data_IF_342409283853
#
_entry.id   IF_342409283853
#
_cell.length_a   1.000
_cell.length_b   1.000
_cell.length_c   1.000
_cell.angle_alpha   90.00
_cell.angle_beta   90.00
_cell.angle_gamma   90.00
#
_symmetry.space_group_name_H-M   'P 1'
#
loop_
_entity.id
_entity.type
_entity.pdbx_description
1 polymer ?
#
# COMPACT_ATOMS: atom_id res chain seq x y z
N UNK A 1 16.10 17.30 11.22
CA UNK A 1 16.19 15.88 11.83
C UNK A 1 16.83 15.94 12.57
N UNK A 2 17.65 17.22 12.93
CA UNK A 2 18.70 17.68 14.46
C UNK A 2 19.37 16.52 14.60
N UNK A 3 20.22 16.33 13.35
CA UNK A 3 21.43 15.38 13.51
C UNK A 3 22.88 15.86 13.04
N UNK A 4 23.74 15.23 13.13
CA UNK A 4 24.86 15.62 12.66
C UNK A 4 24.98 15.77 10.85
N UNK A 5 25.24 16.68 10.27
CA UNK A 5 25.42 16.59 8.96
C UNK A 5 26.60 15.43 8.14
N UNK A 6 26.64 14.43 7.27
CA UNK A 6 27.04 13.56 6.90
C UNK A 6 26.94 12.06 7.65
N UNK A 7 26.07 11.95 9.02
CA UNK A 7 26.09 10.96 9.67
C UNK A 7 25.27 9.87 8.79
N UNK A 8 25.39 8.81 8.43
CA UNK A 8 24.39 7.88 8.29
C UNK A 8 23.09 7.60 9.88
N UNK A 9 22.15 7.49 9.29
CA UNK A 9 21.01 7.36 10.41
C UNK A 9 20.39 6.20 9.76
N UNK A 10 20.68 5.07 10.85
CA UNK A 10 19.90 3.77 11.56
C UNK A 10 18.89 4.02 12.66
N UNK A 11 17.48 3.88 12.07
CA UNK A 11 16.51 4.05 13.02
C UNK A 11 16.53 2.67 14.17
N UNK A 12 15.94 3.40 15.21
CA UNK A 12 15.71 1.93 15.69
C UNK A 12 14.89 1.12 15.67
N UNK A 13 14.72 -0.26 15.81
CA UNK A 13 13.90 -1.50 15.32
C UNK A 13 12.75 -1.13 16.06
N UNK A 14 12.36 -1.08 17.25
CA UNK A 14 11.33 -0.61 17.77
C UNK A 14 11.19 0.64 18.55
N UNK A 15 9.70 1.27 18.37
CA UNK A 15 9.82 2.18 19.45
C UNK A 15 9.92 2.07 21.02
N UNK A 16 10.95 2.73 21.19
CA UNK A 16 11.54 2.49 22.55
C UNK A 16 10.27 2.91 23.96
N UNK A 17 9.49 3.09 23.31
CA UNK A 17 8.36 2.89 24.44
C UNK A 17 7.49 2.13 23.65
N UNK A 18 7.36 1.50 23.44
CA UNK A 18 6.21 0.51 22.55
C UNK A 18 6.29 -1.19 22.68
N UNK A 19 6.39 -2.02 23.69
CA UNK A 19 6.24 -2.97 24.22
C UNK A 19 5.31 -4.25 24.22
N UNK A 20 4.08 -3.39 24.53
CA UNK A 20 2.76 -3.74 24.26
C UNK A 20 1.32 -3.25 23.26
N UNK A 21 0.38 -3.83 23.38
CA UNK A 21 -0.52 -2.96 23.07
C UNK A 21 -0.95 -2.04 23.41
N UNK A 22 -1.19 -1.33 25.15
CA UNK A 22 -1.48 -0.61 26.09
C UNK A 22 -0.22 0.36 25.81
N UNK A 23 1.03 0.35 25.37
CA UNK A 23 2.02 0.71 25.29
C UNK A 23 1.72 1.64 23.84
N UNK A 24 1.00 0.81 22.87
CA UNK A 24 0.63 1.49 21.55
C UNK A 24 -0.10 2.12 21.51
N UNK A 25 -1.39 2.18 22.78
CA UNK A 25 -2.39 3.14 23.28
C UNK A 25 -2.31 4.22 23.31
N UNK A 26 -0.93 4.32 24.60
CA UNK A 26 -0.29 5.56 24.79
C UNK A 26 -0.12 6.56 23.82
N UNK A 27 0.50 5.86 22.93
CA UNK A 27 1.03 6.40 21.57
C UNK A 27 -0.27 7.26 20.74
N UNK A 28 -0.76 6.52 20.68
CA UNK A 28 -1.81 6.95 20.03
C UNK A 28 -3.15 8.07 20.87
N UNK A 29 -3.39 7.84 21.96
CA UNK A 29 -3.85 8.79 22.82
C UNK A 29 -3.14 9.80 23.34
N UNK A 30 -1.69 10.05 22.96
CA UNK A 30 -0.69 11.50 23.41
C UNK A 30 -0.57 11.86 22.10
N UNK A 31 -1.31 11.28 20.80
CA UNK A 31 -0.99 12.28 19.49
C UNK A 31 -2.63 12.85 19.67
N UNK A 32 -3.88 12.23 19.79
CA UNK A 32 -4.93 12.83 19.82
C UNK A 32 -5.37 13.73 20.93
N UNK A 33 -3.91 13.41 22.61
CA UNK A 33 -4.25 14.91 23.21
C UNK A 33 -3.67 15.94 22.25
N UNK A 34 -2.45 16.09 21.48
CA UNK A 34 -2.10 16.93 20.85
C UNK A 34 -3.11 17.64 20.17
N UNK A 35 -3.66 16.72 19.32
CA UNK A 35 -4.65 17.52 17.90
C UNK A 35 -5.77 16.28 18.26
N UNK A 36 -6.90 16.91 19.06
CA UNK A 36 -8.15 15.63 18.85
C UNK A 36 -8.77 15.79 17.13
N UNK A 37 -8.51 16.34 16.72
CA UNK A 37 -9.24 16.30 15.01
C UNK A 37 -8.15 15.32 14.47
N UNK A 38 -6.99 14.52 14.53
CA UNK A 38 -6.24 14.27 13.94
C UNK A 38 -6.91 12.53 13.71
N UNK A 39 -6.42 11.87 12.66
CA UNK A 39 -6.88 10.80 12.49
C UNK A 39 -5.33 10.10 12.78
N UNK A 40 -5.81 8.50 12.98
CA UNK A 40 -4.34 7.83 13.26
C UNK A 40 -4.20 6.78 12.94
N UNK A 41 -3.25 6.45 11.77
CA UNK A 41 -2.95 5.12 11.10
C UNK A 41 -2.30 5.06 11.74
N UNK A 42 -2.34 2.92 11.48
CA UNK A 42 -1.39 2.36 12.31
C UNK A 42 -0.88 1.25 11.44
N UNK A 43 0.26 1.70 10.73
CA UNK A 43 0.89 0.86 10.00
C UNK A 43 1.63 -0.44 10.12
N UNK A 44 1.28 -1.49 9.47
CA UNK A 44 1.89 -2.84 10.03
C UNK A 44 2.26 -3.45 9.03
N UNK A 45 3.54 -4.01 8.88
CA UNK A 45 3.87 -5.18 7.98
C UNK A 45 2.89 -6.40 8.08
N UNK A 46 2.76 -7.50 7.06
CA UNK A 46 1.62 -8.12 7.25
C UNK A 46 2.31 -9.42 7.81
N UNK A 47 2.59 -10.04 8.89
CA UNK A 47 3.14 -10.81 10.05
C UNK A 47 1.77 -11.91 10.18
N UNK A 48 1.96 -13.16 10.12
CA UNK A 48 0.65 -14.48 10.17
C UNK A 48 -0.39 -14.38 11.05
N UNK A 49 -0.27 -13.24 12.08
CA UNK A 49 -1.31 -12.87 13.01
C UNK A 49 -1.69 -11.30 12.72
N UNK A 50 -1.71 -10.99 11.70
CA UNK A 50 -2.14 -9.45 11.21
C UNK A 50 -3.06 -9.53 11.61
N UNK A 51 -4.24 -10.18 11.61
CA UNK A 51 -5.39 -10.19 12.13
C UNK A 51 -6.04 -9.78 13.26
N UNK A 52 -4.85 -10.61 14.38
CA UNK A 52 -5.20 -9.83 16.26
C UNK A 52 -4.02 -8.65 16.27
N UNK A 53 -3.32 -8.13 15.09
CA UNK A 53 -2.20 -6.84 15.52
C UNK A 53 -3.75 -5.88 14.76
N UNK A 54 -3.91 -6.60 14.04
CA UNK A 54 -5.15 -4.91 13.56
C UNK A 54 -6.87 -4.97 14.67
N UNK A 55 -7.12 -5.45 14.86
CA UNK A 55 -8.25 -5.55 16.06
C UNK A 55 -7.48 -5.15 17.61
N UNK A 56 -6.25 -5.44 17.75
CA UNK A 56 -5.79 -4.72 18.48
C UNK A 56 -5.42 -3.14 18.29
N UNK A 57 -5.22 -2.61 17.10
CA UNK A 57 -4.83 -1.77 16.96
C UNK A 57 -6.13 -0.45 16.83
N UNK A 58 -7.15 -1.21 16.61
CA UNK A 58 -8.65 -1.01 16.35
C UNK A 58 -8.96 -0.37 18.36
N UNK A 59 -8.63 -1.64 19.48
CA UNK A 59 -8.87 -1.21 20.59
C UNK A 59 -8.37 0.06 21.36
N UNK A 60 -6.82 -0.15 20.60
CA UNK A 60 -5.57 1.20 20.97
C UNK A 60 -6.16 2.83 20.65
N UNK A 61 -7.17 2.50 19.85
CA UNK A 61 -8.06 3.53 19.08
C UNK A 61 -7.52 3.84 17.93
N UNK A 62 -7.01 3.02 16.86
CA UNK A 62 -6.48 3.36 15.73
C UNK A 62 -7.90 3.88 15.12
N UNK A 63 -7.64 5.17 14.28
CA UNK A 63 -8.92 5.34 13.32
C UNK A 63 -8.49 4.15 11.55
N UNK A 64 -7.35 4.30 11.59
CA UNK A 64 -6.99 3.32 10.46
C UNK A 64 -6.12 2.32 10.33
N UNK A 65 -6.27 1.14 10.27
CA UNK A 65 -5.26 0.14 10.16
C UNK A 65 -4.84 0.17 8.79
N UNK A 66 -3.77 0.10 8.48
CA UNK A 66 -2.63 -0.07 7.26
C UNK A 66 -2.17 -1.25 7.20
N UNK A 67 -2.47 -2.23 6.72
CA UNK A 67 -1.56 -3.10 6.44
C UNK A 67 -0.87 -3.33 5.00
N UNK A 68 0.64 -3.65 4.96
CA UNK A 68 1.48 -3.42 4.20
C UNK A 68 2.29 -4.74 3.33
N UNK A 69 2.17 -5.44 2.29
CA UNK A 69 2.82 -6.89 2.13
C UNK A 69 4.03 -6.64 1.64
N UNK A 70 4.57 -8.00 1.32
CA UNK A 70 5.90 -8.28 0.82
C UNK A 70 6.55 -7.44 -0.05
N UNK A 71 5.93 -7.30 -0.90
CA UNK A 71 6.34 -6.29 -2.30
C UNK A 71 6.34 -4.57 -2.04
N UNK A 72 6.59 -4.27 -1.26
CA UNK A 72 6.47 -3.12 -0.47
C UNK A 72 7.73 -2.28 -1.10
N UNK A 73 8.12 -0.86 -1.92
CA UNK A 73 9.34 -0.27 -1.92
C UNK A 73 10.08 -0.17 -0.60
N UNK A 74 11.54 0.60 -0.84
CA UNK A 74 12.02 1.00 -0.15
C UNK A 74 13.56 1.57 -0.58
N UNK A 75 14.07 2.70 -0.17
CA UNK A 75 14.98 3.22 -0.57
C UNK A 75 16.55 2.59 0.01
N UNK A 76 16.44 1.80 1.12
CA UNK A 76 17.22 1.19 1.30
C UNK A 76 17.02 0.78 2.14
N UNK A 77 17.59 -0.83 1.79
CA UNK A 77 17.17 -1.85 3.38
C UNK A 77 18.05 -2.75 2.87
N UNK A 78 18.48 -3.90 3.88
CA UNK A 78 19.34 -5.44 3.80
C UNK A 78 17.84 -6.19 2.46
N UNK A 79 18.86 -7.13 1.88
CA UNK A 79 18.18 -8.16 0.84
C UNK A 79 17.28 -8.96 1.51
N UNK A 80 17.57 -9.29 3.21
CA UNK A 80 17.48 -10.36 3.32
C UNK A 80 15.93 -10.05 4.21
N UNK A 81 16.08 -8.73 4.46
CA UNK A 81 14.37 -7.58 4.86
C UNK A 81 13.87 -7.47 3.43
N UNK A 82 14.22 -7.05 2.28
CA UNK A 82 13.06 -7.33 1.29
C UNK A 82 12.59 -8.48 0.89
N UNK A 83 13.18 -9.97 1.63
CA UNK A 83 12.51 -10.46 0.65
C UNK A 83 11.40 -11.88 1.76
N UNK A 84 11.91 -11.73 2.71
CA UNK A 84 11.03 -12.96 4.26
C UNK A 84 10.21 -11.76 5.30
N UNK A 85 10.01 -11.27 5.04
CA UNK A 85 9.53 -10.02 6.05
C UNK A 85 7.97 -10.07 6.60
N UNK A 86 6.98 -10.60 5.20
CA UNK A 86 5.82 -9.78 4.79
C UNK A 86 5.21 -11.20 3.85
N UNK A 87 3.85 -11.55 4.53
CA UNK A 87 3.11 -12.32 3.45
C UNK A 87 2.58 -11.58 2.43
N UNK A 88 1.86 -11.95 1.44
CA UNK A 88 1.65 -11.39 0.25
C UNK A 88 0.27 -10.72 0.51
N UNK A 89 0.23 -9.14 -0.20
CA UNK A 89 -1.54 -8.44 0.62
C UNK A 89 -2.51 -8.89 0.06
N UNK A 90 -2.59 -9.71 -1.07
CA UNK A 90 -3.47 -10.28 -1.50
C UNK A 90 -4.35 -11.89 -0.60
N UNK A 91 -3.18 -12.21 0.48
CA UNK A 91 -3.67 -12.82 1.49
C UNK A 91 -4.05 -12.06 2.73
N UNK A 92 -3.36 -10.86 2.75
CA UNK A 92 -3.58 -10.58 4.24
C UNK A 92 -5.19 -9.75 4.24
N UNK A 93 -5.56 -9.00 3.05
CA UNK A 93 -6.45 -8.47 3.13
C UNK A 93 -7.67 -9.02 3.21
N UNK A 94 -8.36 -10.19 2.83
CA UNK A 94 -9.18 -10.69 2.75
C UNK A 94 -9.33 -11.60 4.69
N UNK A 95 -8.16 -11.83 5.06
CA UNK A 95 -7.55 -12.49 6.41
C UNK A 95 -8.37 -11.68 7.62
N UNK A 96 -7.87 -10.47 6.96
CA UNK A 96 -7.71 -9.13 7.72
C UNK A 96 -9.62 -8.90 8.21
N UNK A 97 -10.37 -8.79 7.09
CA UNK A 97 -10.87 -8.25 6.67
C UNK A 97 -12.00 -9.11 6.99
N UNK A 98 -11.85 -10.35 7.02
CA UNK A 98 -12.96 -11.27 7.63
C UNK A 98 -13.02 -11.13 8.94
N UNK A 99 -11.80 -11.29 9.57
CA UNK A 99 -11.23 -11.17 11.33
C UNK A 99 -12.27 -10.11 12.04
N UNK A 100 -11.79 -9.06 11.10
CA UNK A 100 -12.57 -7.93 11.77
C UNK A 100 -14.12 -7.78 11.87
N UNK A 101 -14.58 -8.69 10.59
CA UNK A 101 -16.24 -8.74 10.34
C UNK A 101 -16.54 -9.73 11.38
N UNK A 102 -15.97 -10.80 11.59
CA UNK A 102 -16.61 -11.61 12.72
C UNK A 102 -16.35 -10.79 14.27
N UNK A 103 -15.54 -10.00 14.78
CA UNK A 103 -15.58 -9.24 16.11
C UNK A 103 -16.11 -8.47 15.72
N UNK A 104 -17.17 -7.73 14.98
CA UNK A 104 -17.78 -6.98 14.95
C UNK A 104 -17.54 -5.43 14.90
N UNK A 105 -16.03 -4.95 14.13
CA UNK A 105 -15.48 -3.66 14.46
C UNK A 105 -15.34 -3.54 13.07
N UNK A 106 -15.38 -4.24 11.91
CA UNK A 106 -15.14 -3.92 10.37
C UNK A 106 -15.72 -2.49 9.79
N UNK A 107 -16.60 -2.35 10.26
CA UNK A 107 -17.44 -0.89 9.80
C UNK A 107 -16.90 -0.25 10.84
N UNK A 108 -16.58 -0.06 11.76
CA UNK A 108 -15.62 0.84 12.75
C UNK A 108 -14.03 1.67 12.41
N UNK A 109 -13.59 0.64 11.51
CA UNK A 109 -12.28 1.10 11.39
C UNK A 109 -12.25 1.29 9.50
N UNK A 110 -11.38 2.02 9.48
CA UNK A 110 -10.82 1.91 8.25
C UNK A 110 -9.29 1.15 7.42
N UNK A 111 -9.71 -0.01 6.82
CA UNK A 111 -8.49 -0.60 6.47
C UNK A 111 -7.92 -0.59 5.00
N UNK A 112 -6.36 0.14 5.35
CA UNK A 112 -5.88 0.52 3.93
C UNK A 112 -4.81 -0.40 3.86
N UNK A 113 -4.52 -0.94 1.94
CA UNK A 113 -3.50 -1.94 1.92
C UNK A 113 -2.78 -1.39 0.98
N UNK A 114 -1.19 -1.68 1.48
CA UNK A 114 -0.15 -1.84 0.21
C UNK A 114 1.09 -2.34 0.36
N UNK A 115 1.77 -2.45 -0.83
CA UNK A 115 2.61 -3.38 -1.22
C UNK A 115 2.29 -4.42 -2.42
N UNK A 116 3.17 -4.11 -3.61
CA UNK A 116 2.90 -4.93 -4.72
C UNK A 116 1.69 -4.13 -5.33
N UNK A 117 1.47 -3.07 -5.31
CA UNK A 117 0.11 -2.42 -6.10
C UNK A 117 1.10 -1.71 -7.23
N UNK A 118 0.46 -2.51 -8.48
CA UNK A 118 1.40 -1.56 -9.47
C UNK A 118 0.29 -0.77 -10.60
N UNK A 119 -0.97 -1.31 -10.33
CA UNK A 119 -1.91 -0.54 -11.18
C UNK A 119 -3.27 -0.32 -11.39
N UNK A 120 -4.02 0.24 -11.99
CA UNK A 120 -5.18 0.19 -11.38
C UNK A 120 -6.17 -0.82 -11.21
N UNK A 121 -6.08 -2.02 -11.60
CA UNK A 121 -7.06 -3.32 -11.41
C UNK A 121 -6.55 -3.63 -9.98
N UNK A 122 -5.36 -4.01 -9.55
CA UNK A 122 -4.66 -4.59 -8.49
C UNK A 122 -5.24 -3.44 -7.48
N UNK A 123 -5.50 -1.88 -7.60
CA UNK A 123 -6.33 -1.52 -6.84
C UNK A 123 -7.35 -1.87 -6.65
N UNK A 124 -8.49 -2.42 -7.58
CA UNK A 124 -9.70 -2.22 -7.77
C UNK A 124 -9.69 -4.42 -6.91
N UNK A 125 -9.02 -4.67 -7.16
CA UNK A 125 -8.77 -6.47 -6.49
C UNK A 125 -8.55 -6.57 -5.15
N UNK A 126 -7.99 -5.07 -4.70
CA UNK A 126 -7.61 -5.27 -3.34
C UNK A 126 -9.16 -4.95 -2.30
N UNK A 127 -9.72 -3.65 -3.05
CA UNK A 127 -10.73 -3.29 -2.24
C UNK A 127 -11.56 -4.39 -2.84
N UNK A 128 -12.16 -5.37 -3.61
CA UNK A 128 -12.62 -6.61 -3.99
C UNK A 128 -12.77 -7.47 -2.56
N UNK A 129 -11.05 -7.64 -2.38
CA UNK A 129 -10.35 -7.97 -1.22
C UNK A 129 -11.28 -8.21 0.04
N UNK A 130 -11.02 -6.77 0.09
CA UNK A 130 -11.67 -6.24 1.54
C UNK A 130 -11.35 -4.99 2.15
N UNK A 131 -10.44 -4.34 1.52
CA UNK A 131 -9.80 -2.94 1.36
C UNK A 131 -10.37 -1.67 1.59
N UNK A 132 -10.67 -0.81 2.17
CA UNK A 132 -11.15 0.06 1.75
C UNK A 132 -10.47 1.67 1.02
N UNK A 133 -9.06 1.17 1.11
CA UNK A 133 -8.36 2.00 0.35
C UNK A 133 -7.17 1.57 0.29
N UNK A 134 -6.53 2.05 -0.47
CA UNK A 134 -4.85 1.39 -1.42
C UNK A 134 -4.04 2.56 -1.26
N UNK A 135 -2.56 2.54 -0.98
CA UNK A 135 -1.48 3.42 -0.75
C UNK A 135 -1.02 2.83 -1.79
N UNK A 136 -0.60 4.26 -2.86
CA UNK A 136 0.33 3.55 -4.22
C UNK A 136 1.86 4.37 -3.66
N UNK A 137 3.01 4.13 -4.11
CA UNK A 137 4.05 4.39 -4.31
C UNK A 137 5.05 4.42 -5.21
N UNK A 138 5.74 3.10 -5.54
CA UNK A 138 6.67 2.62 -6.58
C UNK A 138 5.67 2.86 -8.17
N UNK A 139 4.32 2.57 -8.23
CA UNK A 139 3.69 3.25 -9.27
C UNK A 139 3.70 4.63 -9.71
N UNK A 140 3.68 5.48 -8.91
CA UNK A 140 3.92 6.58 -8.43
C UNK A 140 5.16 7.19 -9.22
N UNK A 141 6.32 6.70 -8.65
CA UNK A 141 7.70 6.49 -8.99
C UNK A 141 7.82 6.60 -10.50
N UNK A 142 7.37 5.10 -10.89
CA UNK A 142 7.66 4.75 -12.48
C UNK A 142 6.97 6.10 -12.81
N UNK A 143 5.41 6.43 -12.35
CA UNK A 143 4.94 7.73 -12.91
C UNK A 143 5.76 8.58 -13.43
N UNK A 144 6.65 9.31 -12.52
CA UNK A 144 7.40 10.19 -13.01
C UNK A 144 9.17 9.74 -13.01
N UNK A 145 9.18 8.61 -13.87
CA UNK A 145 10.17 8.16 -14.45
C UNK A 145 11.56 7.35 -13.85
N UNK A 146 10.79 6.77 -12.99
CA UNK A 146 11.77 5.61 -12.27
C UNK A 146 11.92 4.54 -13.09
N UNK A 147 12.88 4.33 -13.60
CA UNK A 147 13.37 3.08 -14.54
C UNK A 147 13.45 1.93 -13.66
N UNK A 148 13.16 1.93 -12.17
CA UNK A 148 13.78 0.51 -11.22
C UNK A 148 15.15 0.02 -11.47
N UNK A 149 15.80 1.10 -11.36
CA UNK A 149 17.76 0.67 -11.35
C UNK A 149 17.96 0.12 -10.44
N UNK A 150 17.14 0.29 -9.12
CA UNK A 150 17.32 -0.60 -7.89
C UNK A 150 18.89 0.10 -7.17
N UNK A 151 19.90 1.46 -7.64
CA UNK A 151 20.57 2.30 -6.71
C UNK A 151 19.88 3.30 -6.13
N UNK A 152 18.70 3.10 -5.51
CA UNK A 152 17.90 4.37 -4.85
C UNK A 152 19.11 4.87 -3.54
N UNK A 153 19.77 4.07 -3.19
CA UNK A 153 20.56 4.48 -1.75
C UNK A 153 22.39 4.78 -2.40
N UNK A 154 22.13 5.46 -3.47
CA UNK A 154 23.57 5.22 -4.12
C UNK A 154 24.38 6.57 -3.31
N UNK A 155 25.69 6.73 -3.56
CA UNK A 155 26.34 8.19 -2.64
C UNK A 155 25.74 9.51 -2.65
N UNK A 156 25.82 9.85 -4.30
CA UNK A 156 25.16 10.57 -5.42
C UNK A 156 23.41 10.72 -4.81
N UNK A 157 23.09 9.53 -4.35
CA UNK A 157 21.34 9.56 -4.64
C UNK A 157 21.35 8.58 -6.79
N UNK A 158 20.28 8.91 -6.83
CA UNK A 158 19.48 7.97 -8.09
C UNK A 158 19.51 8.99 -9.16
N UNK A 159 20.07 8.75 -10.34
CA UNK A 159 20.58 9.32 -11.80
C UNK A 159 19.15 9.97 -12.27
N UNK A 160 18.00 9.78 -11.86
CA UNK A 160 16.34 10.19 -12.10
C UNK A 160 16.31 11.37 -11.46
N UNK A 161 17.21 11.89 -10.28
CA UNK A 161 16.20 12.90 -9.57
C UNK A 161 15.50 12.44 -8.63
N UNK A 162 14.90 11.26 -8.51
CA UNK A 162 13.47 11.08 -7.73
C UNK A 162 14.10 10.87 -6.32
N UNK A 163 15.50 9.79 -5.96
CA UNK A 163 15.76 9.72 -4.27
C UNK A 163 16.87 10.30 -4.03
N UNK A 164 17.66 11.43 -3.90
CA UNK A 164 18.66 12.26 -4.20
C UNK A 164 18.65 12.96 -2.95
N UNK A 165 19.73 13.69 -2.59
CA UNK A 165 20.10 14.96 -1.59
C UNK A 165 20.96 16.18 -2.76
N UNK A 166 21.60 15.19 -3.62
CA UNK A 166 22.36 16.10 -4.46
C UNK A 166 21.78 17.74 -5.13
N UNK A 167 22.12 18.06 -5.28
CA UNK A 167 21.71 19.72 -5.41
C UNK A 167 21.44 20.13 -6.59
N UNK A 168 21.99 19.30 -8.10
CA UNK A 168 21.74 19.27 -9.02
C UNK A 168 21.03 17.91 -9.94
N UNK A 169 21.00 16.83 -8.87
CA UNK A 169 20.05 16.12 -9.37
C UNK A 169 18.58 16.42 -8.79
N UNK A 170 18.31 17.05 -8.34
CA UNK A 170 17.12 17.30 -7.08
C UNK A 170 16.22 18.17 -8.12
N UNK A 171 17.09 19.12 -9.05
CA UNK A 171 16.30 19.97 -9.73
C UNK A 171 15.84 19.39 -11.17
N UNK A 172 16.23 17.90 -11.17
CA UNK A 172 15.99 17.40 -12.64
C UNK A 172 13.85 17.14 -12.71
N UNK A 173 13.84 16.97 -11.77
CA UNK A 173 12.54 16.90 -11.75
C UNK A 173 11.39 18.18 -11.15
N UNK A 174 10.68 19.03 -12.27
CA UNK A 174 10.01 20.04 -11.15
C UNK A 174 8.57 19.49 -10.84
N UNK A 175 8.01 20.74 -10.12
CA UNK A 175 6.82 20.40 -9.66
C UNK A 175 5.69 19.72 -10.66
N UNK A 176 5.38 21.04 -11.79
CA UNK A 176 5.16 20.60 -12.35
C UNK A 176 4.76 19.71 -13.82
N UNK A 177 6.07 19.10 -13.76
CA UNK A 177 6.11 17.97 -14.47
C UNK A 177 5.81 16.66 -13.65
N UNK A 178 5.90 16.81 -12.41
CA UNK A 178 5.45 15.52 -11.31
C UNK A 178 3.82 15.64 -11.30
N UNK A 179 3.32 17.18 -10.95
CA UNK A 179 2.14 16.82 -11.06
C UNK A 179 1.42 16.37 -11.85
N UNK A 180 1.74 16.55 -13.38
CA UNK A 180 1.55 16.42 -14.71
C UNK A 180 1.71 14.90 -15.03
N UNK A 181 1.91 14.39 -14.38
CA UNK A 181 2.82 12.65 -14.64
C UNK A 181 1.66 12.10 -13.17
N UNK A 182 1.50 12.69 -12.28
CA UNK A 182 0.70 11.87 -11.10
C UNK A 182 -0.55 12.07 -11.80
N UNK A 183 -1.38 13.11 -11.90
CA UNK A 183 -2.47 13.18 -12.29
C UNK A 183 -2.84 12.59 -13.57
N UNK A 184 -2.39 12.33 -13.91
CA UNK A 184 -2.64 11.63 -15.84
C UNK A 184 -2.55 10.20 -15.48
N UNK A 185 -1.62 10.23 -14.37
CA UNK A 185 -1.94 8.55 -14.02
C UNK A 185 -3.13 7.95 -13.45
N UNK A 186 -3.13 8.93 -12.12
CA UNK A 186 -4.94 8.90 -11.65
C UNK A 186 -6.11 8.65 -12.11
N UNK A 187 -5.97 9.96 -13.19
CA UNK A 187 -7.05 9.86 -14.32
C UNK A 187 -7.72 8.59 -15.09
N UNK A 188 -6.18 8.37 -15.19
CA UNK A 188 -6.45 7.09 -16.42
C UNK A 188 -7.13 5.75 -15.69
N UNK A 189 -6.68 5.70 -14.10
CA UNK A 189 -7.06 4.40 -13.54
C UNK A 189 -8.35 5.22 -12.74
N UNK A 190 -8.81 6.38 -12.89
CA UNK A 190 -10.25 6.50 -12.39
C UNK A 190 -11.26 6.22 -13.48
N UNK A 191 -10.56 5.95 -14.88
CA UNK A 191 -11.62 5.55 -15.93
C UNK A 191 -11.78 4.24 -15.81
N UNK A 192 -10.43 3.58 -15.30
CA UNK A 192 -10.94 1.99 -15.64
C UNK A 192 -11.58 1.22 -14.28
N UNK A 193 -11.52 2.41 -13.24
CA UNK A 193 -12.56 2.00 -12.17
C UNK A 193 -13.92 2.57 -12.49
N UNK A 194 -14.11 3.96 -12.75
CA UNK A 194 -15.66 3.95 -13.51
C UNK A 194 -16.26 2.58 -14.73
N UNK A 195 -15.41 2.36 -15.41
CA UNK A 195 -16.26 1.44 -16.28
C UNK A 195 -16.13 -0.23 -15.73
N UNK A 196 -15.20 -0.40 -14.56
CA UNK A 196 -15.75 -1.75 -13.56
C UNK A 196 -16.52 -1.72 -13.29
N UNK A 197 -17.08 -0.27 -12.18
CA UNK A 197 -18.18 -0.15 -11.53
C UNK A 197 -19.42 0.01 -12.06
N UNK A 198 -19.09 0.63 -13.29
CA UNK A 198 -20.36 0.34 -14.23
C UNK A 198 -21.03 -0.81 -15.00
N UNK A 199 -20.01 -1.84 -14.99
CA UNK A 199 -20.22 -2.87 -15.42
C UNK A 199 -21.06 -3.96 -14.12
N UNK A 200 -20.31 -3.51 -12.93
CA UNK A 200 -20.91 -4.00 -11.64
C UNK A 200 -22.22 -3.28 -11.30
N UNK A 201 -23.08 -2.37 -11.81
CA UNK A 201 -23.96 -1.47 -11.61
C UNK A 201 -23.98 -0.37 -10.28
N UNK A 202 -22.20 -0.69 -9.85
CA UNK A 202 -21.86 0.12 -8.59
C UNK A 202 -22.14 1.97 -8.94
N UNK A 203 -22.13 2.40 -7.69
CA UNK A 203 -22.27 3.75 -8.19
C UNK A 203 -20.86 4.44 -7.21
N UNK A 204 -20.66 3.67 -6.28
CA UNK A 204 -18.93 3.94 -5.46
C UNK A 204 -18.57 2.71 -5.57
N UNK A 205 -17.39 3.29 -5.49
CA UNK A 205 -15.90 2.65 -4.91
C UNK A 205 -16.00 1.99 -3.60
N UNK A 206 -16.86 2.39 -2.73
CA UNK A 206 -17.05 1.42 -1.21
C UNK A 206 -18.25 0.65 -1.66
N UNK A 207 -19.35 0.38 -2.31
CA UNK A 207 -19.95 -0.92 -2.68
C UNK A 207 -19.25 -2.43 -3.48
N UNK A 208 -18.00 -2.28 -4.10
CA UNK A 208 -16.55 -3.00 -4.18
C UNK A 208 -16.33 -3.92 -2.96
N UNK A 209 -15.92 -3.23 -2.15
CA UNK A 209 -15.56 -3.75 -0.71
C UNK A 209 -16.00 -4.83 -0.43
N UNK A 210 -15.43 -5.95 -0.25
CA UNK A 210 -15.60 -7.44 0.25
C UNK A 210 -16.05 -7.67 -0.85
N UNK A 211 -16.43 -7.13 -2.19
CA UNK A 211 -17.12 -8.19 -3.06
C UNK A 211 -16.27 -9.35 -3.76
N UNK A 212 -15.88 -10.06 -2.93
CA UNK A 212 -14.59 -11.19 -3.39
C UNK A 212 -15.79 -12.15 -4.16
N UNK A 213 -16.74 -12.11 -4.10
CA UNK A 213 -17.59 -13.02 -5.01
C UNK A 213 -17.70 -12.19 -6.94
N UNK A 214 -16.74 -11.25 -7.08
CA UNK A 214 -16.89 -10.95 -7.68
C UNK A 214 -15.20 -11.31 -8.58
N UNK A 215 -14.70 -11.81 -7.84
CA UNK A 215 -13.05 -12.12 -8.13
C UNK A 215 -13.05 -13.61 -8.66
N UNK A 216 -12.04 -14.25 -9.17
CA UNK A 216 -12.03 -15.63 -10.08
C UNK A 216 -10.87 -15.90 -9.68
N UNK A 217 -10.40 -17.07 -9.24
CA UNK A 217 -8.63 -17.56 -9.79
C UNK A 217 -8.30 -17.86 -10.94
N UNK A 218 -8.13 -17.79 -11.92
CA UNK A 218 -8.20 -18.25 -12.67
C UNK A 218 -7.52 -19.97 -13.02
N UNK A 219 -6.36 -20.30 -12.16
CA UNK A 219 -5.96 -21.36 -12.03
C UNK A 219 -7.04 -22.89 -11.42
N UNK A 220 -7.94 -22.30 -10.97
CA UNK A 220 -8.98 -22.93 -10.07
C UNK A 220 -10.52 -23.48 -11.48
N UNK A 221 -10.06 -22.58 -12.29
CA UNK A 221 -11.37 -23.21 -13.24
C UNK A 221 -10.89 -24.14 -14.05
N UNK A 222 -11.63 -24.96 -14.89
CA UNK A 222 -11.55 -25.73 -15.80
C UNK A 222 -11.17 -24.75 -17.26
N UNK A 223 -10.56 -25.57 -18.15
CA UNK A 223 -10.09 -25.03 -19.54
C UNK A 223 -11.34 -24.37 -20.47
N UNK A 224 -12.57 -24.90 -20.06
CA UNK A 224 -13.74 -24.82 -20.65
C UNK A 224 -14.27 -23.21 -20.07
N UNK A 225 -14.00 -23.32 -19.16
CA UNK A 225 -14.15 -22.04 -18.33
C UNK A 225 -13.48 -21.24 -18.13
N UNK A 226 -12.06 -20.99 -18.29
CA UNK A 226 -11.37 -20.33 -18.42
C UNK A 226 -11.13 -19.51 -19.50
N UNK A 227 -11.44 -20.24 -20.66
CA UNK A 227 -11.73 -19.77 -21.86
C UNK A 227 -12.54 -18.74 -21.99
N UNK A 228 -13.49 -18.64 -21.39
CA UNK A 228 -14.59 -17.28 -21.51
C UNK A 228 -13.48 -16.22 -20.73
N UNK A 229 -12.69 -16.09 -20.72
CA UNK A 229 -12.26 -14.42 -19.79
C UNK A 229 -11.19 -14.44 -21.20
N UNK A 230 -10.93 -13.02 -21.13
CA UNK A 230 -9.84 -12.61 -22.05
C UNK A 230 -8.24 -12.94 -21.08
N UNK A 231 -7.96 -13.70 -22.29
CA UNK A 231 -5.98 -14.28 -21.53
C UNK A 231 -5.57 -13.51 -21.42
N UNK A 232 -4.31 -13.12 -20.70
CA UNK A 232 -3.82 -11.84 -20.20
C UNK A 232 -3.21 -11.64 -22.02
N UNK A 233 -3.00 -10.41 -21.76
CA UNK A 233 -1.94 -9.93 -23.29
C UNK A 233 -0.65 -10.44 -23.60
N UNK A 234 -0.55 -11.32 -24.50
CA UNK A 234 0.30 -12.31 -25.19
C UNK A 234 1.67 -11.49 -25.46
N UNK A 235 1.42 -10.54 -26.10
CA UNK A 235 1.75 -9.67 -26.77
C UNK A 235 3.34 -9.04 -25.67
N UNK A 236 4.33 -9.44 -25.90
CA UNK A 236 5.91 -9.66 -25.34
C UNK A 236 5.57 -7.50 -25.49
N UNK A 237 5.11 -6.75 -23.81
CA UNK A 237 5.42 -5.40 -23.47
C UNK A 237 7.08 -5.58 -24.14
N UNK A 238 7.21 -4.39 -25.46
CA UNK A 238 8.35 -3.55 -25.50
C UNK A 238 8.76 -2.79 -24.69
N UNK A 239 9.23 -2.91 -23.90
CA UNK A 239 9.47 -1.51 -22.65
C UNK A 239 10.46 -1.11 -23.03
#
# INVERSE_FOLDING_TARGET
>A
RETVVGNALFSPFPFHSVYSVEDHKKHVDWVKEINPRVLVSVKVSTPSDVDMVAVGSYYAGAHIVHIDGSYGGTGAAPDIAKKNIAMPIEYAIPKVHKFLTEEGVRDKVCLIASGGIRNGMDVAKAIALGADGVVIGTAELVALDCVRCGNCESGRGCARGIATTDSELGEMITEEWAENRIVNMYSAWRKQWCRILRQFGMKSIRELVGRSDLLVHLDYLEESERMKYQPAPQKKLVI
#
